data_IF_748993592144
#
_entry.id   IF_748993592144
#
_cell.length_a   1.000
_cell.length_b   1.000
_cell.length_c   1.000
_cell.angle_alpha   90.00
_cell.angle_beta   90.00
_cell.angle_gamma   90.00
#
_symmetry.space_group_name_H-M   'P 1'
#
loop_
_entity.id
_entity.type
_entity.pdbx_description
1 polymer ?
#
# COMPACT_ATOMS: atom_id res chain seq x y z
N UNK A 1 41.18 -12.47 7.47
CA UNK A 1 40.83 -11.05 7.59
C UNK A 1 39.43 -10.77 7.37
N UNK A 2 38.59 -11.84 6.77
CA UNK A 2 37.31 -11.20 6.40
C UNK A 2 36.27 -11.35 7.46
N UNK A 3 36.42 -11.32 8.71
CA UNK A 3 34.99 -10.98 9.31
C UNK A 3 35.13 -9.73 10.01
N UNK A 4 36.61 -8.49 10.05
CA UNK A 4 36.10 -7.39 10.15
C UNK A 4 35.51 -6.40 8.78
N UNK A 5 35.67 -6.66 7.89
CA UNK A 5 35.42 -6.12 6.64
C UNK A 5 34.18 -6.49 6.36
N UNK A 6 33.19 -7.63 6.96
CA UNK A 6 31.80 -7.30 7.08
C UNK A 6 31.26 -6.92 8.03
N UNK A 7 32.19 -6.31 9.08
CA UNK A 7 31.39 -5.55 10.04
C UNK A 7 31.88 -3.67 9.98
N UNK A 8 32.48 -3.72 9.30
CA UNK A 8 32.58 -2.12 8.24
C UNK A 8 31.75 -1.96 7.15
N UNK A 9 31.20 -3.23 6.69
CA UNK A 9 30.47 -2.65 5.41
C UNK A 9 28.91 -2.72 6.63
N UNK A 10 28.59 -3.81 6.82
CA UNK A 10 27.28 -3.42 7.98
C UNK A 10 26.98 -1.87 8.70
N UNK A 11 28.41 -1.37 9.19
CA UNK A 11 28.52 0.05 9.67
C UNK A 11 27.96 1.30 8.58
N UNK A 12 28.41 1.22 7.41
CA UNK A 12 28.52 2.43 6.59
C UNK A 12 27.49 1.93 5.61
N UNK A 13 26.59 0.74 5.71
CA UNK A 13 25.57 0.21 5.13
C UNK A 13 24.20 0.74 6.36
N UNK A 14 24.66 0.55 7.21
CA UNK A 14 23.73 1.42 8.49
C UNK A 14 23.76 2.85 8.45
N UNK A 15 24.90 3.33 8.11
CA UNK A 15 24.92 4.83 8.65
C UNK A 15 24.18 5.52 7.08
N UNK A 16 24.34 5.04 5.57
CA UNK A 16 23.42 5.62 4.82
C UNK A 16 21.94 4.66 4.71
N UNK A 17 21.51 4.37 5.61
CA UNK A 17 20.30 3.96 5.42
C UNK A 17 19.38 4.76 6.41
N UNK A 18 20.25 5.42 7.95
CA UNK A 18 19.22 6.34 8.75
C UNK A 18 20.00 7.15 7.78
N UNK A 19 20.86 7.97 6.95
CA UNK A 19 20.61 9.20 6.50
C UNK A 19 19.74 9.40 5.46
N UNK A 20 19.38 8.12 4.66
CA UNK A 20 17.96 8.06 3.49
C UNK A 20 16.93 8.18 4.23
N UNK A 21 16.51 7.41 5.77
CA UNK A 21 15.15 7.45 6.47
C UNK A 21 15.10 9.20 6.99
N UNK A 22 16.60 9.81 6.93
CA UNK A 22 16.50 10.88 7.78
C UNK A 22 16.12 12.41 6.87
N UNK A 23 16.50 11.94 5.47
CA UNK A 23 16.07 13.00 4.58
C UNK A 23 14.72 12.78 4.10
N UNK A 24 14.27 11.35 4.16
CA UNK A 24 12.78 11.03 3.45
C UNK A 24 11.90 11.96 4.17
N UNK A 25 12.09 11.63 5.83
CA UNK A 25 11.28 12.43 6.65
C UNK A 25 11.20 13.90 6.92
N UNK A 26 13.05 14.12 6.18
CA UNK A 26 12.72 15.84 5.95
C UNK A 26 11.99 16.08 4.51
N UNK A 27 11.66 15.75 3.82
CA UNK A 27 10.95 15.52 2.03
C UNK A 27 9.43 15.24 2.93
N UNK A 28 8.77 14.57 3.49
CA UNK A 28 7.55 14.73 4.27
C UNK A 28 6.87 16.35 5.13
N UNK A 29 8.10 16.53 5.59
CA UNK A 29 8.39 17.70 6.37
C UNK A 29 7.64 19.04 5.66
N UNK A 30 8.30 19.20 4.59
CA UNK A 30 8.41 20.58 3.94
C UNK A 30 7.01 20.15 2.94
N UNK A 31 6.07 19.46 3.14
CA UNK A 31 4.53 19.19 2.89
C UNK A 31 4.47 19.04 1.21
N UNK A 32 3.14 19.09 1.07
CA UNK A 32 2.77 19.01 -0.62
C UNK A 32 3.10 20.43 -1.24
N UNK A 33 4.07 20.88 -1.61
CA UNK A 33 4.79 22.35 -1.77
C UNK A 33 4.16 22.52 -3.04
N UNK A 34 4.17 21.60 -4.10
CA UNK A 34 3.94 21.67 -5.33
C UNK A 34 2.43 21.27 -5.91
N UNK A 35 1.52 20.17 -5.27
CA UNK A 35 0.82 19.32 -5.67
C UNK A 35 -0.17 20.46 -6.03
N UNK A 36 -0.24 21.22 -4.63
CA UNK A 36 -1.60 22.37 -3.59
C UNK A 36 -2.06 23.55 -4.78
N UNK A 37 -0.95 24.20 -5.45
CA UNK A 37 -0.93 24.96 -6.10
C UNK A 37 -1.64 24.35 -7.53
N UNK A 38 -0.71 23.28 -7.90
CA UNK A 38 -1.08 22.51 -9.52
C UNK A 38 -2.91 21.99 -9.40
N UNK A 39 -2.85 21.75 -8.01
CA UNK A 39 -4.74 21.29 -8.06
C UNK A 39 -5.56 22.40 -8.27
N UNK A 40 -5.00 23.41 -7.68
CA UNK A 40 -5.68 24.95 -7.59
C UNK A 40 -5.81 25.44 -8.82
N UNK A 41 -4.87 25.50 -10.02
CA UNK A 41 -4.67 25.66 -11.31
C UNK A 41 -5.68 25.26 -11.90
N UNK A 42 -5.27 23.53 -12.27
CA UNK A 42 -6.21 23.09 -12.86
C UNK A 42 -7.37 23.00 -12.39
N UNK A 43 -8.03 23.41 -10.86
CA UNK A 43 -9.26 23.44 -10.41
C UNK A 43 -10.12 25.06 -11.05
N UNK A 44 -8.98 25.46 -11.62
CA UNK A 44 -9.71 26.75 -12.26
C UNK A 44 -9.46 26.72 -13.77
N UNK A 45 -8.42 26.26 -14.47
CA UNK A 45 -8.96 25.59 -15.81
C UNK A 45 -10.25 25.02 -16.18
N UNK A 46 -10.12 24.22 -14.79
CA UNK A 46 -11.44 23.48 -15.47
C UNK A 46 -12.93 24.08 -15.47
N UNK A 47 -13.01 24.89 -14.26
CA UNK A 47 -14.05 25.77 -13.76
C UNK A 47 -14.16 26.90 -15.15
N UNK A 48 -13.32 27.54 -15.78
CA UNK A 48 -13.08 27.99 -17.05
C UNK A 48 -13.59 27.53 -18.05
N UNK A 49 -12.98 26.37 -18.91
CA UNK A 49 -13.41 25.53 -19.50
C UNK A 49 -15.14 25.03 -19.55
N UNK A 50 -15.38 24.85 -18.22
CA UNK A 50 -16.72 24.49 -18.38
C UNK A 50 -17.68 25.49 -18.32
N UNK A 51 -17.70 26.83 -18.04
CA UNK A 51 -17.87 28.29 -17.93
C UNK A 51 -18.01 28.90 -19.58
N UNK A 52 -16.87 28.51 -20.43
CA UNK A 52 -16.87 28.67 -21.75
C UNK A 52 -17.71 27.23 -22.58
N UNK A 53 -18.33 26.21 -22.03
CA UNK A 53 -19.40 25.84 -22.59
C UNK A 53 -20.25 25.45 -22.17
N UNK A 54 -21.14 26.12 -21.44
CA UNK A 54 -22.13 26.96 -20.87
C UNK A 54 -22.83 28.04 -21.86
N UNK A 55 -22.10 28.51 -23.28
CA UNK A 55 -23.22 29.67 -23.92
C UNK A 55 -22.89 29.06 -25.39
N UNK A 56 -22.66 27.32 -25.53
CA UNK A 56 -23.03 26.85 -26.71
C UNK A 56 -23.76 25.45 -27.08
N UNK A 57 -24.69 24.99 -27.11
CA UNK A 57 -25.35 24.25 -27.68
C UNK A 57 -25.62 22.67 -27.10
N UNK A 58 -26.35 21.95 -26.77
CA UNK A 58 -27.09 21.15 -27.06
C UNK A 58 -26.44 20.05 -27.87
N UNK A 59 -25.76 18.91 -28.03
CA UNK A 59 -25.45 17.81 -29.02
C UNK A 59 -24.55 16.71 -28.67
N UNK A 60 -25.07 15.81 -28.07
CA UNK A 60 -24.91 14.44 -28.47
C UNK A 60 -22.69 14.41 -28.42
N UNK A 61 -22.98 13.42 -28.20
CA UNK A 61 -21.40 12.30 -28.09
C UNK A 61 -21.86 11.21 -27.39
N UNK A 62 -22.77 10.64 -28.08
CA UNK A 62 -23.05 8.64 -27.38
C UNK A 62 -21.57 8.34 -27.59
N UNK A 63 -21.17 7.81 -26.53
CA UNK A 63 -19.94 6.54 -26.42
C UNK A 63 -18.95 6.12 -25.66
N UNK A 64 -20.06 5.74 -24.32
CA UNK A 64 -18.45 4.69 -24.00
C UNK A 64 -20.26 3.38 -23.29
N UNK A 65 -20.62 2.58 -23.29
CA UNK A 65 -21.19 1.04 -23.12
C UNK A 65 -19.72 0.48 -23.20
N UNK A 66 -19.00 0.75 -21.72
CA UNK A 66 -17.80 -0.34 -21.33
C UNK A 66 -19.39 -1.20 -20.40
N UNK A 67 -19.51 -2.23 -20.97
CA UNK A 67 -19.67 -3.31 -20.28
C UNK A 67 -19.49 -3.35 -18.60
N UNK A 68 -20.16 -3.31 -17.78
CA UNK A 68 -19.88 -3.33 -16.52
C UNK A 68 -19.97 -5.07 -16.23
N UNK A 69 -18.92 -5.77 -16.51
CA UNK A 69 -19.24 -6.70 -15.81
C UNK A 69 -19.06 -6.94 -14.23
N UNK A 70 -19.85 -7.06 -13.91
CA UNK A 70 -20.60 -7.04 -12.36
C UNK A 70 -20.20 -8.54 -11.58
N UNK A 71 -18.76 -8.54 -11.67
CA UNK A 71 -17.80 -9.40 -10.49
C UNK A 71 -18.48 -9.90 -9.08
N UNK A 72 -19.37 -10.36 -9.33
CA UNK A 72 -20.28 -10.44 -7.79
C UNK A 72 -19.08 -11.15 -6.50
N UNK A 73 -18.14 -10.66 -6.50
CA UNK A 73 -17.05 -11.16 -5.40
C UNK A 73 -17.99 -11.61 -3.70
N UNK A 74 -19.57 -11.27 -3.97
CA UNK A 74 -20.27 -12.22 -2.73
C UNK A 74 -20.23 -13.14 -2.51
N UNK A 75 -20.23 -13.88 -4.11
CA UNK A 75 -20.47 -15.44 -4.39
C UNK A 75 -19.19 -16.15 -4.23
N UNK A 76 -17.87 -15.37 -4.19
CA UNK A 76 -16.39 -15.99 -3.90
C UNK A 76 -17.00 -15.75 -2.42
N UNK A 77 -16.94 -15.25 -1.55
CA UNK A 77 -16.71 -14.79 -0.15
C UNK A 77 -17.43 -16.22 0.59
N UNK A 78 -18.88 -16.28 0.04
CA UNK A 78 -19.98 -17.26 0.42
C UNK A 78 -19.48 -19.07 0.16
N UNK A 79 -18.53 -18.80 -0.94
CA UNK A 79 -18.09 -20.31 -1.37
C UNK A 79 -16.91 -20.64 -0.16
N UNK A 80 -15.94 -19.52 -0.13
CA UNK A 80 -14.97 -19.71 0.86
C UNK A 80 -15.44 -19.66 2.07
N UNK A 81 -16.10 -19.28 2.94
CA UNK A 81 -17.30 -19.79 4.01
C UNK A 81 -17.36 -20.86 4.05
N UNK A 82 -18.03 -21.88 3.10
CA UNK A 82 -18.41 -23.26 3.39
C UNK A 82 -17.34 -24.50 3.29
N UNK A 83 -16.00 -23.69 3.07
CA UNK A 83 -15.35 -24.43 3.35
C UNK A 83 -14.54 -24.87 4.72
N UNK A 84 -15.60 -25.44 5.77
CA UNK A 84 -15.34 -25.60 7.00
C UNK A 84 -13.81 -26.21 7.00
N UNK A 85 -12.91 -25.92 8.00
CA UNK A 85 -11.55 -26.51 7.73
C UNK A 85 -10.56 -26.71 7.01
N UNK A 86 -10.05 -25.53 6.41
CA UNK A 86 -8.47 -25.89 5.82
C UNK A 86 -7.67 -26.98 6.66
N UNK A 87 -7.71 -28.36 5.46
CA UNK A 87 -7.32 -28.79 6.26
C UNK A 87 -5.23 -28.66 6.83
N UNK A 88 -5.72 -28.26 7.79
CA UNK A 88 -3.96 -27.91 8.54
C UNK A 88 -3.06 -29.26 8.02
N UNK A 89 -2.13 -29.15 7.67
CA UNK A 89 -1.02 -30.40 7.60
C UNK A 89 -0.11 -30.59 9.13
N UNK A 90 1.06 -30.94 8.60
CA UNK A 90 1.41 -31.53 9.99
C UNK A 90 1.69 -30.32 11.13
N UNK A 91 0.99 -30.38 11.81
CA UNK A 91 1.64 -29.16 13.02
C UNK A 91 2.25 -29.12 14.01
N UNK A 92 2.86 -30.49 14.17
CA UNK A 92 3.80 -30.78 15.14
C UNK A 92 5.12 -29.93 15.38
N UNK A 93 5.38 -28.86 14.61
CA UNK A 93 6.38 -28.22 14.62
C UNK A 93 6.25 -27.24 15.42
N UNK A 94 5.34 -26.41 14.92
CA UNK A 94 3.90 -25.15 16.10
C UNK A 94 3.94 -25.49 17.45
N UNK A 95 3.34 -26.76 17.56
CA UNK A 95 2.83 -27.90 18.83
C UNK A 95 4.33 -27.24 19.24
N UNK A 96 5.53 -28.34 18.99
CA UNK A 96 6.83 -28.12 20.12
C UNK A 96 7.41 -26.41 19.81
N UNK A 97 6.92 -25.28 18.87
CA UNK A 97 7.22 -23.96 19.23
C UNK A 97 6.61 -23.57 20.15
N UNK A 98 5.27 -23.98 20.51
CA UNK A 98 4.17 -23.16 21.89
C UNK A 98 4.98 -23.84 23.12
N UNK A 99 5.37 -25.51 23.13
CA UNK A 99 5.63 -26.02 24.04
C UNK A 99 6.75 -24.79 24.38
N UNK A 100 7.81 -25.34 24.03
CA UNK A 100 9.34 -24.42 24.50
C UNK A 100 8.94 -23.06 24.75
N UNK A 101 8.33 -22.03 24.53
CA UNK A 101 7.66 -20.53 24.87
C UNK A 101 6.57 -20.93 25.95
N UNK A 102 6.19 -21.71 26.39
CA UNK A 102 5.16 -22.37 27.44
C UNK A 102 6.38 -22.32 28.67
N UNK A 103 7.25 -22.84 28.57
CA UNK A 103 8.21 -23.25 29.64
C UNK A 103 9.38 -22.21 29.74
N UNK A 104 9.22 -21.41 28.69
CA UNK A 104 9.97 -20.08 28.55
C UNK A 104 9.28 -19.13 29.73
N UNK A 105 7.93 -19.09 29.78
CA UNK A 105 7.09 -18.36 30.58
C UNK A 105 6.82 -18.63 31.64
N UNK A 106 6.87 -20.06 31.80
CA UNK A 106 6.68 -20.77 33.22
C UNK A 106 8.30 -20.33 34.17
N UNK A 107 9.31 -20.33 33.30
CA UNK A 107 10.84 -20.44 34.19
C UNK A 107 10.75 -18.62 34.30
N UNK A 108 9.72 -17.58 34.36
CA UNK A 108 9.69 -16.10 34.15
C UNK A 108 9.12 -15.72 35.82
#
# INVERSE_FOLDING_TARGET
MQAMERKVSLGEDLTHILKEFNDTLEDFSKGPCESEELLQQLKEQLTSYKRDLCDSSIGSSEGSSLNTSEENLNQSMASARQQTNAKLGDTRELENYIADLDKVLDDL
#
